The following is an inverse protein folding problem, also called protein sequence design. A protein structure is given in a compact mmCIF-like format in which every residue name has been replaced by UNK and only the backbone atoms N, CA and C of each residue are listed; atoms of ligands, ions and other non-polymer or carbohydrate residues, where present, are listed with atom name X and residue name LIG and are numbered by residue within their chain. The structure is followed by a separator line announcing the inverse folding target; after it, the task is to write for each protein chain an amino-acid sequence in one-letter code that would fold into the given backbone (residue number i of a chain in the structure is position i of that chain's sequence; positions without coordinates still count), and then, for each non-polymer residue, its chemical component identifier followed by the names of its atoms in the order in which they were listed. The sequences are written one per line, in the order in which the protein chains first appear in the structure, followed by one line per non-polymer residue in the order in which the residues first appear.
data_IF_719602574730
#
_entry.id   IF_719602574730
#
_cell.length_a   1.000
_cell.length_b   1.000
_cell.length_c   1.000
_cell.angle_alpha   90.00
_cell.angle_beta   90.00
_cell.angle_gamma   90.00
#
_symmetry.space_group_name_H-M   'P 1'
#
loop_
_entity.id
_entity.type
_entity.pdbx_description
1 polymer ?
#
# COMPACT_ATOMS: atom_id res chain seq x y z
N UNK A 1 4.14 -28.32 -4.66
CA UNK A 1 2.81 -27.98 -4.36
C UNK A 1 2.15 -27.29 -5.75
N UNK A 2 1.17 -28.09 -6.34
CA UNK A 2 0.59 -27.73 -7.68
C UNK A 2 0.23 -26.34 -7.75
N UNK A 3 0.14 -26.07 -8.94
CA UNK A 3 -0.84 -24.71 -9.06
C UNK A 3 -1.60 -24.83 -9.97
N UNK A 4 -2.78 -24.58 -9.39
CA UNK A 4 -3.27 -24.18 -10.87
C UNK A 4 -4.19 -22.47 -10.61
N UNK A 5 -4.18 -22.42 -12.38
CA UNK A 5 -4.86 -21.18 -12.46
C UNK A 5 -6.39 -21.23 -13.35
N UNK A 6 -7.07 -20.41 -12.60
CA UNK A 6 -8.47 -19.63 -12.61
C UNK A 6 -8.64 -19.20 -13.54
N UNK A 7 -9.16 -18.53 -14.32
CA UNK A 7 -9.51 -17.91 -15.29
C UNK A 7 -10.15 -16.90 -14.37
N UNK A 8 -9.95 -15.70 -14.18
CA UNK A 8 -10.84 -14.32 -13.49
C UNK A 8 -12.09 -14.06 -13.82
N UNK A 9 -12.56 -14.59 -15.35
CA UNK A 9 -14.27 -14.51 -15.86
C UNK A 9 -14.66 -15.70 -15.00
N UNK A 10 -14.03 -16.62 -14.19
CA UNK A 10 -14.86 -17.83 -13.93
C UNK A 10 -15.07 -17.48 -12.66
N UNK A 11 -14.28 -16.36 -11.75
CA UNK A 11 -14.49 -15.81 -10.60
C UNK A 11 -15.39 -14.67 -10.59
N UNK A 12 -16.50 -15.05 -9.62
CA UNK A 12 -17.97 -14.32 -9.70
C UNK A 12 -17.35 -12.71 -9.15
N UNK A 13 -18.30 -12.04 -9.54
CA UNK A 13 -18.25 -10.33 -8.99
C UNK A 13 -17.09 -9.71 -9.39
N UNK A 14 -16.37 -10.09 -10.28
CA UNK A 14 -15.52 -9.40 -10.86
C UNK A 14 -15.84 -8.40 -12.16
N UNK A 15 -15.40 -6.78 -11.98
CA UNK A 15 -15.67 -6.39 -12.82
C UNK A 15 -15.79 -6.23 -14.14
N UNK A 16 -16.60 -6.20 -14.79
CA UNK A 16 -15.91 -6.10 -16.72
C UNK A 16 -14.72 -4.95 -17.13
N UNK A 17 -14.98 -3.56 -16.32
CA UNK A 17 -13.55 -3.06 -16.29
C UNK A 17 -12.10 -4.22 -16.07
N UNK A 18 -12.06 -4.55 -15.16
CA UNK A 18 -11.17 -5.36 -14.49
C UNK A 18 -11.00 -6.57 -15.65
N UNK A 19 -11.92 -7.48 -15.82
CA UNK A 19 -11.52 -8.34 -17.05
C UNK A 19 -10.97 -7.42 -18.31
N UNK A 20 -11.97 -6.57 -18.88
CA UNK A 20 -11.54 -6.19 -20.24
C UNK A 20 -10.21 -5.34 -20.00
N UNK A 21 -9.65 -5.11 -18.65
CA UNK A 21 -8.48 -4.36 -18.48
C UNK A 21 -7.51 -5.90 -18.50
N UNK A 22 -8.04 -6.87 -18.22
CA UNK A 22 -6.87 -8.40 -18.54
C UNK A 22 -7.02 -9.26 -19.63
N UNK A 23 -7.77 -8.77 -20.57
CA UNK A 23 -7.83 -9.39 -21.60
C UNK A 23 -7.45 -8.20 -23.03
N UNK A 24 -7.12 -6.67 -22.35
CA UNK A 24 -6.28 -6.22 -23.35
C UNK A 24 -7.34 -5.02 -24.61
N UNK A 25 -7.90 -5.26 -23.61
CA UNK A 25 -9.23 -4.66 -24.78
C UNK A 25 -8.71 -3.39 -24.57
N UNK A 26 -8.96 -3.03 -26.65
CA UNK A 26 -8.10 -1.71 -26.77
C UNK A 26 -9.19 -0.50 -26.19
N UNK A 27 -10.09 -0.54 -25.94
CA UNK A 27 -11.33 0.16 -25.36
C UNK A 27 -10.73 0.63 -23.98
N UNK A 28 -10.33 -0.16 -23.09
CA UNK A 28 -9.89 -0.13 -21.58
C UNK A 28 -8.38 0.67 -21.78
N UNK A 29 -7.97 0.78 -22.82
CA UNK A 29 -6.24 0.79 -23.10
C UNK A 29 -6.54 2.57 -22.74
N UNK A 30 -7.12 3.19 -23.74
CA UNK A 30 -7.75 4.85 -23.19
C UNK A 30 -7.39 5.59 -22.42
N UNK A 31 -8.21 4.13 -21.28
CA UNK A 31 -7.99 4.74 -19.50
C UNK A 31 -6.48 4.38 -19.12
N UNK A 32 -5.73 3.58 -19.64
CA UNK A 32 -4.74 3.05 -18.95
C UNK A 32 -3.36 3.18 -19.65
N UNK A 33 -3.23 4.72 -20.42
CA UNK A 33 -2.48 4.74 -21.55
C UNK A 33 -0.92 4.51 -21.65
N UNK A 34 -0.15 4.19 -20.29
CA UNK A 34 1.01 3.67 -19.82
C UNK A 34 1.20 2.38 -19.21
N UNK A 35 -0.02 1.64 -19.14
CA UNK A 35 -0.55 0.30 -18.98
C UNK A 35 0.58 -0.57 -20.10
N UNK A 36 1.54 -1.56 -19.26
CA UNK A 36 1.90 -2.90 -20.77
C UNK A 36 1.38 -3.89 -19.99
N UNK A 37 1.46 -5.22 -20.45
CA UNK A 37 1.54 -6.33 -20.16
C UNK A 37 2.99 -7.06 -20.20
N UNK A 38 4.09 -6.34 -21.36
CA UNK A 38 4.77 -6.76 -21.21
C UNK A 38 6.16 -6.35 -20.35
N UNK A 39 6.80 -7.50 -19.63
CA UNK A 39 7.96 -6.88 -18.83
C UNK A 39 8.87 -6.07 -19.54
N UNK A 40 9.10 -6.33 -20.81
CA UNK A 40 9.84 -5.55 -21.73
C UNK A 40 9.67 -3.87 -21.97
N UNK A 41 8.11 -3.78 -22.38
CA UNK A 41 7.69 -2.83 -22.71
C UNK A 41 7.94 -2.07 -21.46
N UNK A 42 7.60 -2.51 -19.86
CA UNK A 42 7.82 -1.83 -18.76
C UNK A 42 8.96 -1.65 -18.12
N UNK A 43 9.84 -2.81 -18.45
CA UNK A 43 11.64 -2.22 -18.51
C UNK A 43 12.19 -1.03 -19.37
N UNK A 44 11.74 -1.03 -20.72
CA UNK A 44 11.67 0.23 -21.40
C UNK A 44 10.84 1.50 -20.94
N UNK A 45 10.07 1.59 -21.01
CA UNK A 45 9.23 2.83 -19.81
C UNK A 45 10.03 3.11 -18.67
N UNK A 46 10.24 2.21 -17.62
CA UNK A 46 11.26 2.67 -16.28
C UNK A 46 12.40 3.26 -16.71
N UNK A 47 13.34 2.84 -17.74
CA UNK A 47 14.26 3.71 -18.41
C UNK A 47 14.04 5.45 -18.65
N UNK A 48 12.75 5.46 -19.02
CA UNK A 48 12.22 7.11 -19.44
C UNK A 48 11.85 7.71 -18.09
N UNK A 49 11.98 7.18 -16.91
CA UNK A 49 11.78 7.19 -15.74
C UNK A 49 12.64 8.64 -15.14
N UNK A 50 12.86 9.99 -15.42
CA UNK A 50 13.83 10.79 -14.52
C UNK A 50 13.41 11.53 -13.34
N UNK A 51 14.14 11.62 -12.43
CA UNK A 51 13.72 12.38 -11.38
C UNK A 51 14.81 12.93 -10.78
N UNK A 52 14.81 14.16 -10.43
CA UNK A 52 15.89 14.90 -9.68
C UNK A 52 16.78 14.22 -8.76
N UNK A 53 18.09 14.22 -8.62
CA UNK A 53 18.83 13.97 -7.67
C UNK A 53 19.21 14.01 -6.25
N UNK A 54 18.47 14.95 -6.36
CA UNK A 54 18.22 15.84 -4.91
C UNK A 54 17.29 15.51 -4.03
N UNK A 55 16.27 15.29 -4.93
CA UNK A 55 14.81 14.97 -4.86
C UNK A 55 14.90 13.03 -4.07
N UNK A 56 15.58 12.40 -5.38
CA UNK A 56 16.12 11.42 -5.35
C UNK A 56 16.34 10.73 -3.85
N UNK A 57 17.50 11.81 -3.42
CA UNK A 57 18.35 11.60 -2.78
C UNK A 57 17.65 12.01 -1.22
N UNK A 58 17.23 12.94 -1.12
CA UNK A 58 15.74 13.17 0.67
C UNK A 58 15.50 11.96 0.52
N UNK A 59 14.58 11.45 -0.43
CA UNK A 59 13.26 10.35 -0.53
C UNK A 59 14.02 9.32 0.29
N UNK A 60 15.63 8.87 -0.40
CA UNK A 60 16.33 7.91 0.24
C UNK A 60 17.15 8.06 1.53
N UNK A 61 17.00 9.38 2.09
CA UNK A 61 17.78 9.41 3.26
C UNK A 61 16.42 9.19 4.38
N UNK A 62 15.03 9.93 4.26
CA UNK A 62 14.13 9.34 4.87
C UNK A 62 13.54 8.37 5.18
N UNK A 63 13.43 6.97 3.72
CA UNK A 63 13.26 5.99 3.57
C UNK A 63 14.61 5.22 4.63
N UNK A 64 15.74 5.38 4.63
CA UNK A 64 16.67 4.79 5.34
C UNK A 64 16.30 5.11 6.79
N UNK A 65 15.88 6.23 7.14
CA UNK A 65 15.67 6.67 8.78
C UNK A 65 14.59 5.85 9.13
N UNK A 66 13.50 5.75 8.73
CA UNK A 66 12.51 5.09 8.54
C UNK A 66 12.84 3.68 8.62
N UNK A 67 13.21 2.79 7.94
CA UNK A 67 13.52 1.68 8.22
C UNK A 67 14.47 1.07 8.81
N UNK A 68 15.23 2.22 9.49
CA UNK A 68 16.40 1.38 10.57
C UNK A 68 15.40 1.39 12.09
N UNK A 69 14.17 2.30 12.06
CA UNK A 69 13.41 2.33 13.49
C UNK A 69 12.66 1.14 13.49
N UNK A 70 12.51 0.25 12.74
CA UNK A 70 11.89 -0.83 11.97
C UNK A 70 12.62 -2.06 12.06
N UNK A 71 13.99 -1.75 12.43
CA UNK A 71 14.83 -2.99 12.41
C UNK A 71 15.52 -3.49 10.66
N UNK A 72 15.25 -2.85 10.00
CA UNK A 72 15.47 -3.47 8.68
C UNK A 72 16.83 -4.24 8.27
N UNK A 73 16.86 -5.27 7.99
CA UNK A 73 18.23 -5.80 7.44
C UNK A 73 18.64 -5.36 6.33
N UNK A 74 20.18 -5.73 6.27
CA UNK A 74 21.00 -5.37 4.94
C UNK A 74 20.53 -5.28 4.16
N UNK A 75 19.21 -5.74 3.27
CA UNK A 75 18.94 -6.31 1.94
C UNK A 75 18.21 -5.15 1.53
N UNK A 76 17.60 -4.48 2.32
CA UNK A 76 16.46 -3.29 2.21
C UNK A 76 17.31 -2.23 2.48
N UNK A 77 18.43 -2.14 3.43
CA UNK A 77 19.91 -0.77 3.02
C UNK A 77 20.09 -0.92 1.94
N UNK A 78 20.42 -1.81 1.56
CA UNK A 78 21.16 -1.66 -0.05
C UNK A 78 20.35 -1.43 -0.85
N UNK A 79 19.27 -1.71 -1.30
CA UNK A 79 17.89 -1.37 -2.06
C UNK A 79 17.70 0.08 -2.24
N UNK A 80 17.98 0.54 -0.28
CA UNK A 80 17.64 2.03 0.03
C UNK A 80 19.05 3.11 -1.31
N UNK A 81 20.09 2.21 -0.71
CA UNK A 81 20.80 2.93 -1.84
C UNK A 81 20.80 2.33 -3.16
N UNK A 82 20.56 2.05 -3.28
CA UNK A 82 20.71 1.34 -5.17
C UNK A 82 19.04 2.57 -5.82
N UNK A 83 18.44 2.52 -4.80
CA UNK A 83 17.19 4.11 -5.07
C UNK A 83 17.98 5.00 -4.93
N UNK A 84 18.74 5.49 -4.17
CA UNK A 84 20.30 6.72 -4.19
C UNK A 84 20.27 6.98 -5.61
N UNK A 85 21.07 6.04 -5.46
CA UNK A 85 21.46 6.03 -7.13
C UNK A 85 21.28 6.07 -8.37
N UNK A 86 20.50 5.77 -8.52
CA UNK A 86 19.03 6.01 -9.79
C UNK A 86 17.87 4.72 -10.16
N UNK A 87 18.00 3.47 -9.30
CA UNK A 87 17.22 2.50 -9.35
C UNK A 87 15.45 3.10 -9.69
N UNK A 88 14.66 2.73 -10.55
CA UNK A 88 13.48 2.36 -10.59
C UNK A 88 12.59 1.75 -9.21
N UNK A 89 11.51 2.61 -9.08
CA UNK A 89 10.55 1.92 -6.99
C UNK A 89 9.65 1.49 -8.26
N UNK A 90 9.50 -0.04 -7.40
CA UNK A 90 8.21 -0.46 -7.43
C UNK A 90 7.26 -0.21 -6.87
N UNK A 91 6.16 0.22 -6.84
CA UNK A 91 5.43 0.52 -6.15
C UNK A 91 4.29 0.04 -5.37
N UNK A 92 3.64 -0.25 -4.64
CA UNK A 92 2.08 -0.94 -4.22
C UNK A 92 2.34 -0.42 -2.86
N UNK A 93 0.64 -0.54 -2.36
CA UNK A 93 0.66 0.06 -0.88
C UNK A 93 -1.07 -0.62 -0.01
N UNK A 94 -0.56 -0.85 1.10
CA UNK A 94 -2.47 -1.21 1.51
C UNK A 94 -2.56 -0.42 2.89
N UNK A 95 -3.55 -0.12 3.19
CA UNK A 95 -3.83 0.31 4.75
C UNK A 95 -3.46 -0.25 6.07
N UNK A 96 -3.03 0.18 7.09
CA UNK A 96 -2.30 -0.82 7.84
C UNK A 96 -2.98 -1.97 9.02
N UNK A 97 -3.13 -2.43 8.29
CA UNK A 97 -4.74 -3.13 9.32
C UNK A 97 -4.23 -4.11 10.54
N UNK A 98 -5.08 -4.46 11.38
CA UNK A 98 -4.76 -5.21 12.16
C UNK A 98 -3.77 -6.42 12.19
N UNK A 99 -3.06 -7.04 12.22
CA UNK A 99 -2.40 -7.91 11.95
C UNK A 99 -1.89 -8.40 10.33
N UNK A 100 -1.90 -7.21 10.23
CA UNK A 100 -1.83 -6.77 8.42
C UNK A 100 -3.18 -7.17 7.42
N UNK A 101 -4.47 -6.63 8.26
CA UNK A 101 -5.39 -7.09 7.39
C UNK A 101 -5.11 -8.28 6.67
N UNK A 102 -6.19 -8.21 5.18
CA UNK A 102 -6.60 -8.91 4.12
C UNK A 102 -5.31 -9.93 3.69
N UNK A 103 -5.26 -10.81 3.15
CA UNK A 103 -4.14 -12.21 2.54
C UNK A 103 -3.46 -11.39 1.38
N UNK A 104 -4.21 -10.20 0.54
CA UNK A 104 -3.60 -9.60 -0.50
C UNK A 104 -2.78 -7.98 -0.23
N UNK A 105 -2.39 -7.84 1.23
CA UNK A 105 -1.38 -6.97 1.69
C UNK A 105 -0.06 -7.58 1.16
N UNK A 106 -0.16 -9.28 1.63
CA UNK A 106 1.02 -10.01 1.54
C UNK A 106 1.07 -10.00 0.17
N UNK A 107 0.11 -10.59 -0.75
CA UNK A 107 -0.04 -10.99 -2.07
C UNK A 107 0.58 -9.12 -3.06
N UNK A 108 0.49 -8.05 -2.49
CA UNK A 108 0.64 -7.08 -3.33
C UNK A 108 2.28 -6.94 -3.03
N UNK A 109 2.68 -7.45 -1.54
CA UNK A 109 4.33 -7.14 -1.41
C UNK A 109 5.13 -7.66 -2.13
N UNK A 110 4.51 -9.11 -1.73
CA UNK A 110 5.41 -10.39 -2.74
C UNK A 110 5.29 -9.99 -4.31
N UNK A 111 4.32 -9.30 -5.17
CA UNK A 111 4.00 -9.04 -6.76
C UNK A 111 4.81 -8.22 -7.01
N UNK A 112 5.25 -6.89 -5.83
CA UNK A 112 6.15 -5.90 -6.29
C UNK A 112 7.45 -6.57 -6.01
N UNK A 113 8.01 -7.49 -4.92
CA UNK A 113 8.99 -7.78 -4.61
C UNK A 113 9.76 -8.70 -6.24
N UNK A 114 8.67 -9.76 -6.51
CA UNK A 114 9.16 -10.23 -7.76
C UNK A 114 9.45 -9.18 -8.77
N UNK A 115 7.69 -8.39 -9.56
CA UNK A 115 8.38 -7.48 -10.35
C UNK A 115 9.48 -6.70 -10.35
N UNK A 116 10.51 -6.02 -9.03
CA UNK A 116 11.87 -5.68 -9.22
C UNK A 116 13.21 -6.22 -9.64
N UNK A 117 12.73 -7.70 -9.02
CA UNK A 117 13.77 -8.36 -9.59
C UNK A 117 13.58 -9.07 -10.81
N UNK A 118 12.49 -9.15 -11.94
CA UNK A 118 12.48 -9.43 -13.16
C UNK A 118 12.30 -8.28 -14.23
N UNK A 119 12.69 -6.98 -13.37
CA UNK A 119 13.27 -5.85 -14.18
C UNK A 119 14.28 -5.56 -13.78
N UNK A 120 15.13 -5.33 -12.80
CA UNK A 120 16.38 -6.10 -12.79
C UNK A 120 16.76 -7.24 -13.73
N UNK A 121 16.53 -8.27 -13.79
CA UNK A 121 17.04 -9.33 -14.61
C UNK A 121 16.83 -8.58 -16.11
N UNK A 122 16.05 -7.79 -16.16
CA UNK A 122 16.29 -7.17 -17.58
C UNK A 122 16.94 -5.62 -17.96
N UNK A 123 18.25 -5.58 -16.78
CA UNK A 123 19.20 -4.65 -17.03
C UNK A 123 18.36 -3.50 -16.59
N UNK A 124 17.19 -3.35 -15.82
CA UNK A 124 16.72 -1.92 -14.95
C UNK A 124 16.89 -2.09 -13.58
N UNK A 125 17.51 -1.62 -13.04
CA UNK A 125 17.67 -1.57 -11.42
C UNK A 125 16.04 -1.14 -11.14
N UNK A 126 16.08 -1.87 -10.38
CA UNK A 126 14.26 -1.87 -9.91
C UNK A 126 14.39 -2.22 -7.97
N UNK A 127 13.67 -1.47 -7.14
CA UNK A 127 13.29 -1.95 -5.90
C UNK A 127 12.18 -1.79 -5.35
N UNK A 128 11.42 -2.68 -4.38
CA UNK A 128 10.28 -2.69 -3.79
C UNK A 128 10.25 -2.07 -2.98
N UNK A 129 8.78 -0.92 -2.71
CA UNK A 129 8.26 0.29 -2.03
C UNK A 129 7.23 -0.47 -1.84
N UNK A 130 6.69 -0.70 -0.20
CA UNK A 130 5.70 -0.81 0.00
C UNK A 130 5.31 0.21 0.87
N UNK A 131 4.09 1.29 0.33
CA UNK A 131 3.20 2.25 1.24
C UNK A 131 2.44 2.39 2.14
N UNK A 132 2.38 2.42 3.48
CA UNK A 132 1.75 2.42 4.48
C UNK A 132 0.79 3.26 4.20
N UNK A 133 -0.20 2.66 3.88
CA UNK A 133 -1.75 3.90 3.69
C UNK A 133 -2.06 4.20 5.32
N UNK A 134 -1.19 4.92 5.94
CA UNK A 134 -1.31 5.09 7.47
C UNK A 134 -2.15 6.61 8.14
N UNK A 135 -2.22 7.51 6.54
CA UNK A 135 -2.73 8.79 6.77
C UNK A 135 -4.42 8.85 6.72
N UNK A 136 -4.91 7.59 6.18
CA UNK A 136 -6.23 7.36 6.15
C UNK A 136 -6.87 7.55 7.64
N UNK A 137 -8.00 7.41 7.34
CA UNK A 137 -8.84 7.81 9.24
C UNK A 137 -10.09 6.79 9.35
N UNK A 138 -10.27 5.61 8.24
CA UNK A 138 -11.81 4.29 8.54
C UNK A 138 -11.04 3.40 9.65
N UNK A 139 -11.09 4.36 10.69
CA UNK A 139 -10.62 2.70 11.66
C UNK A 139 -11.03 1.64 11.32
N UNK A 140 -12.49 2.10 11.51
CA UNK A 140 -13.18 0.56 11.29
C UNK A 140 -12.82 0.17 10.14
N UNK A 141 -12.56 -0.12 8.83
CA UNK A 141 -12.15 -1.13 8.20
C UNK A 141 -10.81 -1.93 8.35
N UNK A 142 -10.12 -1.12 9.34
CA UNK A 142 -8.62 -1.81 9.36
C UNK A 142 -8.47 -2.58 10.46
N UNK A 143 -9.34 -2.28 12.18
CA UNK A 143 -9.51 -2.81 13.14
C UNK A 143 -9.79 -4.34 13.37
N UNK A 144 -10.08 -4.95 12.26
CA UNK A 144 -10.41 -6.46 12.31
C UNK A 144 -9.86 -7.04 11.31
N UNK A 145 -9.63 -8.63 11.52
CA UNK A 145 -8.68 -9.63 10.75
C UNK A 145 -10.01 -10.31 11.10
N UNK A 146 -10.24 -11.33 9.26
CA UNK A 146 -11.25 -12.57 9.50
C UNK A 146 -10.04 -13.87 9.15
N UNK A 147 -10.11 -14.96 10.72
CA UNK A 147 -9.27 -16.17 10.41
C UNK A 147 -9.89 -16.93 10.51
N UNK A 148 -9.83 -18.15 9.60
CA UNK A 148 -10.38 -19.15 9.18
C UNK A 148 -9.70 -20.26 11.14
N UNK A 149 -11.17 -20.89 11.41
CA UNK A 149 -10.92 -22.01 12.24
C UNK A 149 -10.55 -23.39 12.08
N UNK A 150 -10.38 -24.22 12.80
CA UNK A 150 -9.46 -25.64 12.47
C UNK A 150 -10.97 -26.39 11.25
N UNK A 151 -12.11 -25.69 11.28
CA UNK A 151 -13.19 -26.11 10.25
C UNK A 151 -13.51 -25.32 9.36
N UNK A 152 -12.31 -23.93 8.88
CA UNK A 152 -12.90 -22.94 7.98
C UNK A 152 -13.19 -22.39 7.84
N UNK A 153 -14.27 -22.02 9.71
CA UNK A 153 -15.55 -20.89 9.95
C UNK A 153 -14.51 -19.94 10.22
N UNK A 154 -15.06 -18.42 9.48
CA UNK A 154 -14.26 -17.72 9.37
C UNK A 154 -14.69 -16.71 11.27
N UNK A 155 -13.71 -16.15 11.92
CA UNK A 155 -13.66 -16.08 12.81
C UNK A 155 -13.08 -14.46 13.13
N UNK A 156 -13.89 -13.70 13.59
CA UNK A 156 -14.03 -11.95 13.22
C UNK A 156 -12.94 -11.77 14.64
N UNK A 157 -11.51 -11.27 14.65
CA UNK A 157 -10.88 -11.07 15.84
C UNK A 157 -11.38 -9.08 15.67
N UNK A 158 -11.54 -8.34 16.10
CA UNK A 158 -11.43 -7.17 16.11
C UNK A 158 -11.16 -6.36 17.43
N UNK A 159 -9.90 -4.91 17.43
CA UNK A 159 -9.75 -4.11 18.55
C UNK A 159 -10.60 -3.07 18.89
N UNK A 160 -10.37 -3.10 20.72
CA UNK A 160 -11.21 -2.54 20.70
C UNK A 160 -10.54 -0.37 20.77
N UNK A 161 -9.03 -0.68 20.57
CA UNK A 161 -8.56 0.35 20.22
C UNK A 161 -9.21 1.59 19.64
N UNK A 162 -9.18 2.83 19.91
CA UNK A 162 -9.68 4.13 19.63
C UNK A 162 -8.52 5.19 19.74
N UNK A 163 -8.74 5.61 18.09
CA UNK A 163 -8.19 7.11 18.59
C UNK A 163 -8.85 8.53 18.62
N UNK A 164 -8.58 9.89 18.43
CA UNK A 164 -9.24 10.98 18.81
C UNK A 164 -10.30 10.44 17.52
N UNK A 165 -11.43 11.31 17.19
CA UNK A 165 -12.45 11.49 16.28
C UNK A 165 -11.50 12.01 14.86
N UNK A 166 -11.52 11.27 13.60
CA UNK A 166 -10.91 11.38 12.82
C UNK A 166 -9.34 11.91 12.28
N UNK A 167 -8.57 10.70 13.60
CA UNK A 167 -7.29 10.66 13.28
C UNK A 167 -6.96 10.22 12.57
N UNK A 168 -5.52 10.19 11.88
CA UNK A 168 -4.71 8.57 10.89
C UNK A 168 -5.10 7.57 11.48
N UNK A 169 -5.41 6.57 11.26
CA UNK A 169 -5.51 5.02 11.60
C UNK A 169 -3.76 4.75 11.93
N UNK A 170 -2.65 5.32 10.97
CA UNK A 170 -1.98 5.12 11.79
C UNK A 170 -1.07 5.19 13.19
N UNK A 171 -1.63 6.48 13.44
CA UNK A 171 -1.53 7.14 14.50
C UNK A 171 -2.50 6.43 15.77
N UNK A 172 -3.30 5.64 15.32
CA UNK A 172 -4.13 4.62 16.92
C UNK A 172 -3.42 3.66 17.76
N UNK A 173 -3.16 4.00 18.96
CA UNK A 173 -2.66 3.14 19.50
C UNK A 173 -3.11 1.92 20.33
N UNK A 174 -2.44 0.80 19.93
CA UNK A 174 -3.28 -0.30 20.54
C UNK A 174 -3.26 -0.14 22.09
N UNK A 175 -4.20 -1.24 22.51
CA UNK A 175 -4.64 -1.56 23.60
C UNK A 175 -4.70 -2.49 24.35
N UNK A 176 -4.72 -2.94 25.62
CA UNK A 176 -4.52 -4.22 26.35
C UNK A 176 -5.18 -5.09 25.86
N UNK A 177 -6.46 -5.05 24.90
CA UNK A 177 -7.05 -6.15 24.05
C UNK A 177 -6.45 -6.46 23.25
N UNK A 178 -5.39 -5.99 22.82
CA UNK A 178 -3.94 -6.77 21.49
C UNK A 178 -3.73 -7.78 22.03
N UNK A 179 -3.36 -7.97 23.47
CA UNK A 179 -3.04 -9.05 23.75
C UNK A 179 -3.75 -10.69 23.95
N UNK A 180 -5.05 -10.57 24.54
CA UNK A 180 -5.78 -11.83 24.20
C UNK A 180 -6.60 -11.55 22.36
N UNK A 181 -5.76 -10.69 21.77
CA UNK A 181 -6.22 -11.17 20.78
C UNK A 181 -4.98 -11.96 19.93
N UNK A 182 -3.99 -11.67 20.06
CA UNK A 182 -2.48 -12.73 19.58
C UNK A 182 -3.00 -13.99 20.32
N UNK A 183 -3.44 -14.02 21.53
CA UNK A 183 -3.99 -15.26 22.52
C UNK A 183 -4.66 -16.02 21.39
N UNK A 184 -5.86 -15.58 21.16
CA UNK A 184 -6.79 -16.03 19.51
C UNK A 184 -6.35 -16.42 18.84
N UNK A 185 -5.70 -15.19 18.31
CA UNK A 185 -4.76 -16.08 17.17
C UNK A 185 -4.41 -17.62 16.93
N UNK A 186 -3.40 -17.61 17.88
CA UNK A 186 -2.80 -18.53 18.37
C UNK A 186 -3.74 -19.95 18.47
N UNK A 187 -4.77 -19.43 19.23
CA UNK A 187 -5.83 -20.72 19.19
C UNK A 187 -6.26 -21.06 17.82
N UNK A 188 -6.67 -20.26 17.09
CA UNK A 188 -7.12 -20.64 15.94
C UNK A 188 -5.88 -20.87 14.77
N UNK A 189 -4.51 -20.85 15.09
CA UNK A 189 -3.89 -21.16 13.78
C UNK A 189 -2.51 -22.08 14.53
N UNK A 190 -2.31 -22.05 15.68
CA UNK A 190 -1.69 -22.79 16.41
C UNK A 190 -0.35 -22.19 16.56
N UNK A 191 1.06 -22.55 16.91
CA UNK A 191 2.02 -22.09 17.60
C UNK A 191 2.74 -21.90 16.19
N UNK A 192 3.50 -21.40 16.20
CA UNK A 192 4.21 -20.88 14.84
C UNK A 192 5.42 -19.79 15.25
N UNK A 193 6.34 -19.70 13.92
CA UNK A 193 7.31 -18.46 13.80
C UNK A 193 6.56 -17.37 13.84
N UNK A 194 5.60 -17.31 12.40
CA UNK A 194 4.48 -15.89 12.34
C UNK A 194 4.07 -15.71 13.46
N UNK A 195 3.74 -16.22 13.93
CA UNK A 195 2.60 -16.04 15.26
C UNK A 195 3.43 -15.46 16.70
N UNK A 196 4.99 -15.55 16.71
CA UNK A 196 6.30 -15.44 17.21
C UNK A 196 6.61 -13.90 16.45
N UNK A 197 6.68 -13.65 15.39
CA UNK A 197 6.55 -12.24 14.96
C UNK A 197 5.02 -11.57 15.63
N UNK A 198 3.90 -11.98 14.84
CA UNK A 198 2.74 -10.85 15.37
C UNK A 198 2.85 -10.97 16.75
N UNK A 199 3.41 -11.57 17.97
CA UNK A 199 3.22 -11.15 19.31
C UNK A 199 4.39 -10.32 19.60
N UNK A 200 5.40 -9.97 18.94
CA UNK A 200 6.40 -9.16 19.08
C UNK A 200 6.62 -7.87 18.46
N UNK A 201 5.33 -7.64 17.59
CA UNK A 201 5.36 -6.65 16.57
C UNK A 201 3.47 -6.15 17.46
N UNK A 202 2.88 -6.95 17.68
CA UNK A 202 1.80 -6.09 17.74
C UNK A 202 1.54 -5.79 19.74
N UNK A 203 1.40 -5.07 19.73
CA UNK A 203 2.09 -5.00 21.82
C UNK A 203 1.31 -3.47 22.26
N UNK A 204 0.80 -3.48 23.38
CA UNK A 204 -0.02 -2.26 24.29
C UNK A 204 0.87 -1.16 23.93
N UNK A 205 0.10 -0.06 23.61
CA UNK A 205 0.82 1.33 23.59
C UNK A 205 1.54 1.73 21.93
N UNK A 206 2.05 0.66 21.61
CA UNK A 206 2.10 0.51 19.75
C UNK A 206 1.36 1.17 18.78
N UNK A 207 1.53 1.78 17.75
CA UNK A 207 0.49 2.33 16.77
C UNK A 207 0.59 1.35 15.50
N UNK A 208 -0.92 1.54 15.01
CA UNK A 208 -1.19 0.46 13.81
C UNK A 208 -0.07 0.86 12.75
N UNK A 209 0.66 1.48 12.31
CA UNK A 209 1.47 1.76 11.08
C UNK A 209 3.10 1.11 11.78
N UNK A 210 3.40 1.41 13.16
CA UNK A 210 4.13 0.61 13.92
C UNK A 210 4.17 -0.75 13.94
N UNK A 211 3.15 -0.85 14.19
CA UNK A 211 2.92 -2.83 14.31
C UNK A 211 2.75 -3.49 13.00
N UNK A 212 2.33 -2.74 12.28
CA UNK A 212 1.93 -3.65 10.67
C UNK A 212 3.81 -3.53 10.32
N UNK A 213 4.24 -1.65 10.45
CA UNK A 213 5.27 -2.26 9.44
C UNK A 213 6.66 -2.86 10.12
N UNK A 214 6.78 -3.19 11.38
CA UNK A 214 7.50 -4.38 12.21
C UNK A 214 7.44 -5.71 11.97
N UNK A 215 6.48 -6.21 11.69
CA UNK A 215 5.84 -7.55 11.01
C UNK A 215 6.12 -7.69 9.55
N UNK A 216 5.54 -6.64 8.62
CA UNK A 216 6.01 -6.74 7.46
C UNK A 216 7.73 -6.52 7.31
N UNK A 217 8.24 -6.06 8.12
CA UNK A 217 10.14 -6.04 7.84
C UNK A 217 10.62 -7.22 8.71
N UNK A 218 9.90 -8.46 9.41
CA UNK A 218 10.28 -9.29 9.51
C UNK A 218 10.16 -10.68 8.58
N UNK A 219 9.04 -10.32 8.31
CA UNK A 219 8.19 -11.39 6.87
C UNK A 219 9.24 -10.63 5.70
N UNK A 220 9.82 -9.32 5.43
CA UNK A 220 9.80 -9.70 3.87
C UNK A 220 11.30 -8.71 4.12
N UNK A 221 12.15 -8.29 4.88
CA UNK A 221 13.08 -7.72 4.77
C UNK A 221 14.34 -8.44 4.21
N UNK A 222 14.31 -9.99 4.56
CA UNK A 222 15.71 -10.60 3.76
C UNK A 222 14.89 -10.49 2.31
N UNK A 223 14.21 -9.80 1.80
CA UNK A 223 13.76 -10.20 0.43
C UNK A 223 13.96 -8.29 -0.24
N UNK A 224 14.34 -7.35 0.58
CA UNK A 224 14.68 -6.16 0.45
C UNK A 224 13.30 -5.37 0.00
N UNK A 225 12.53 -5.70 0.58
CA UNK A 225 11.00 -4.74 1.01
C UNK A 225 11.44 -3.58 1.24
N UNK A 226 11.25 -2.50 1.05
CA UNK A 226 11.24 -1.17 1.48
C UNK A 226 10.44 -0.54 2.23
N UNK A 227 9.64 -0.31 3.35
CA UNK A 227 8.59 0.68 3.59
C UNK A 227 8.71 1.85 3.70
N UNK A 228 7.60 2.29 3.42
CA UNK A 228 6.97 3.81 3.54
C UNK A 228 6.25 4.14 4.17
N UNK A 229 6.18 5.29 5.23
CA UNK A 229 5.58 5.91 6.28
C UNK A 229 5.57 7.36 5.20
N UNK A 230 3.69 7.58 4.87
CA UNK A 230 3.84 8.85 3.74
C UNK A 230 3.90 9.94 5.04
N UNK A 231 3.49 9.82 5.96
CA UNK A 231 3.39 10.58 7.08
C UNK A 231 4.66 11.80 6.99
N UNK A 232 5.74 11.55 6.57
CA UNK A 232 6.59 12.00 7.50
C UNK A 232 7.14 13.90 6.85
N UNK A 233 7.34 14.76 7.71
CA UNK A 233 7.65 16.09 7.40
C UNK A 233 8.61 16.33 6.50
N UNK A 234 9.13 15.38 6.09
CA UNK A 234 10.49 15.95 5.02
C UNK A 234 9.81 15.19 3.59
N UNK A 235 8.98 14.29 3.52
CA UNK A 235 8.19 13.53 2.87
C UNK A 235 7.14 15.06 1.92
N UNK A 236 6.54 15.15 3.32
CA UNK A 236 5.51 16.70 3.41
C UNK A 236 5.70 18.09 2.57
N UNK A 237 7.36 18.31 2.97
CA UNK A 237 7.96 18.94 2.27
C UNK A 237 8.20 18.89 0.92
N UNK A 238 8.63 17.82 0.49
CA UNK A 238 8.83 17.64 -0.88
C UNK A 238 7.88 17.53 -1.41
N UNK A 239 6.46 16.98 -1.18
CA UNK A 239 5.29 16.75 -1.63
C UNK A 239 4.69 18.44 -1.81
N UNK A 240 4.89 19.07 -0.88
CA UNK A 240 4.09 20.78 -1.00
C UNK A 240 3.93 21.33 -2.93
N UNK A 241 5.30 21.23 -3.35
CA UNK A 241 4.86 22.31 -4.81
C UNK A 241 3.74 21.76 -5.43
N UNK A 242 3.70 20.10 -5.12
CA UNK A 242 2.85 19.10 -6.33
C UNK A 242 1.14 19.59 -5.63
N UNK A 243 1.28 19.38 -4.10
CA UNK A 243 0.02 19.91 -3.17
C UNK A 243 -0.61 21.35 -3.26
N UNK A 244 -0.02 22.18 -3.69
CA UNK A 244 0.00 23.38 -3.81
C UNK A 244 -0.61 23.71 -5.27
N UNK A 245 -0.29 23.11 -6.29
CA UNK A 245 -0.47 23.25 -7.94
C UNK A 245 -1.83 22.19 -7.99
N UNK A 246 -2.20 21.33 -7.02
CA UNK A 246 -2.98 20.62 -6.65
C UNK A 246 -4.05 21.49 -6.24
N UNK A 247 -4.11 22.32 -5.21
CA UNK A 247 -4.91 23.55 -4.52
C UNK A 247 -5.31 24.41 -5.76
N UNK A 248 -4.47 24.78 -6.14
CA UNK A 248 -4.69 25.87 -6.87
C UNK A 248 -5.38 26.05 -8.74
N UNK A 249 -4.93 24.26 -8.69
CA UNK A 249 -6.08 23.84 -10.41
C UNK A 249 -7.10 22.63 -9.55
N UNK A 250 -7.32 23.25 -8.91
CA UNK A 250 -8.79 22.59 -7.66
C UNK A 250 -9.90 22.47 -8.88
N UNK A 251 -10.13 23.06 -9.51
CA UNK A 251 -11.54 23.25 -10.47
C UNK A 251 -11.19 22.21 -11.91
N UNK A 252 -10.05 22.60 -12.29
CA UNK A 252 -9.76 22.09 -13.55
C UNK A 252 -9.57 20.19 -13.33
N UNK A 253 -8.86 19.91 -12.03
CA UNK A 253 -8.69 18.36 -12.08
C UNK A 253 -10.13 18.00 -11.09
N UNK A 254 -11.18 18.34 -10.58
CA UNK A 254 -12.57 18.22 -10.17
C UNK A 254 -13.29 17.80 -11.78
N UNK A 255 -12.72 18.87 -12.64
CA UNK A 255 -13.74 19.00 -14.25
C UNK A 255 -13.48 17.40 -14.45
N UNK A 256 -11.67 17.59 -14.68
CA UNK A 256 -11.28 16.02 -15.44
C UNK A 256 -11.70 14.80 -15.09
N UNK A 257 -12.18 14.75 -13.27
CA UNK A 257 -12.51 13.55 -13.09
C UNK A 257 -14.29 13.44 -13.05
N UNK A 258 -14.33 14.47 -13.30
CA UNK A 258 -15.79 14.38 -13.54
C UNK A 258 -16.46 13.68 -14.92
N UNK A 259 -15.45 14.37 -16.04
CA UNK A 259 -15.54 14.21 -17.53
C UNK A 259 -15.05 12.53 -17.56
N UNK A 260 -13.70 12.11 -16.81
CA UNK A 260 -13.73 10.92 -16.65
C UNK A 260 -14.46 9.55 -16.50
N UNK A 261 -15.22 9.98 -15.55
CA UNK A 261 -15.98 9.29 -14.72
C UNK A 261 -17.03 9.00 -15.77
N UNK A 262 -17.75 9.85 -16.51
CA UNK A 262 -18.58 10.09 -17.27
C UNK A 262 -18.17 9.33 -18.91
N UNK A 263 -16.84 9.07 -19.10
CA UNK A 263 -16.23 8.71 -20.35
C UNK A 263 -16.60 7.03 -20.14
N UNK A 264 -15.78 6.76 -18.70
CA UNK A 264 -15.81 5.19 -18.31
C UNK A 264 -17.50 4.92 -18.54
N UNK A 265 -18.80 5.84 -18.23
CA UNK A 265 -20.08 5.52 -17.99
C UNK A 265 -20.36 4.89 -19.34
N UNK A 266 -19.88 5.99 -20.10
CA UNK A 266 -19.88 6.07 -21.66
C UNK A 266 -19.50 5.01 -22.20
N UNK A 267 -18.53 4.09 -21.79
CA UNK A 267 -18.07 3.00 -22.00
C UNK A 267 -18.21 1.97 -21.47
N UNK A 268 -20.02 1.90 -20.99
CA UNK A 268 -20.41 0.70 -20.01
C UNK A 268 -19.56 0.07 -19.06
N UNK A 269 -18.77 1.26 -18.52
CA UNK A 269 -17.96 0.62 -17.40
C UNK A 269 -18.11 1.53 -15.66
N UNK A 270 -18.27 0.69 -14.77
CA UNK A 270 -18.81 2.39 -13.78
C UNK A 270 -17.70 3.06 -13.21
N UNK A 271 -17.66 3.87 -12.55
CA UNK A 271 -17.20 4.92 -12.27
C UNK A 271 -16.14 4.22 -10.81
N UNK A 272 -15.73 4.43 -10.74
CA UNK A 272 -14.22 4.11 -9.76
C UNK A 272 -14.78 4.74 -8.52
N UNK A 273 -14.34 6.64 -8.86
CA UNK A 273 -14.43 6.91 -7.85
C UNK A 273 -15.51 8.03 -7.54
N UNK A 274 -16.17 8.33 -6.18
CA UNK A 274 -16.95 8.51 -6.57
C UNK A 274 -16.55 10.07 -6.04
N UNK A 275 -16.89 10.79 -7.19
CA UNK A 275 -16.51 12.80 -7.06
C UNK A 275 -17.88 13.15 -7.63
N UNK A 276 -18.35 14.45 -6.67
CA UNK A 276 -18.80 15.85 -6.35
C UNK A 276 -17.82 16.92 -6.96
N UNK A 277 -18.58 17.84 -7.44
CA UNK A 277 -18.05 19.52 -7.22
C UNK A 277 -17.82 20.10 -6.43
N UNK A 278 -18.08 19.17 -4.70
CA UNK A 278 -17.98 19.97 -3.52
C UNK A 278 -16.92 18.73 -3.02
N UNK A 279 -16.14 17.58 -3.93
CA UNK A 279 -15.03 16.78 -3.44
C UNK A 279 -13.65 17.37 -2.92
N UNK A 280 -12.88 17.34 -2.10
CA UNK A 280 -11.59 17.86 -2.42
C UNK A 280 -10.77 16.81 -2.42
N UNK A 281 -9.89 17.66 -3.43
CA UNK A 281 -8.40 16.32 -3.48
C UNK A 281 -7.85 16.29 -2.30
N UNK A 282 -7.53 17.05 -1.75
CA UNK A 282 -6.52 17.09 -0.41
C UNK A 282 -7.54 17.43 0.77
N UNK A 283 -6.77 16.89 1.77
CA UNK A 283 -7.15 17.14 3.28
C UNK A 283 -5.99 17.75 4.22
N UNK A 284 -5.94 18.63 5.33
CA UNK A 284 -5.60 19.20 6.24
C UNK A 284 -5.84 18.44 7.46
N UNK A 285 -4.44 18.55 8.63
CA UNK A 285 -4.66 18.07 9.79
C UNK A 285 -4.10 19.26 10.70
N UNK A 286 -5.55 19.40 11.53
CA UNK A 286 -5.79 20.25 12.38
C UNK A 286 -6.04 19.79 13.48
N UNK A 287 -5.28 19.83 14.75
CA UNK A 287 -5.64 19.27 16.18
C UNK A 287 -5.31 17.77 16.16
N UNK A 288 -4.78 17.14 15.18
CA UNK A 288 -4.70 15.47 15.41
C UNK A 288 -5.11 14.69 14.10
N UNK A 289 -6.45 15.90 13.84
CA UNK A 289 -7.42 15.47 13.01
C UNK A 289 -7.61 15.49 11.11
N UNK A 290 -7.96 14.55 10.26
CA UNK A 290 -7.95 15.02 9.05
C UNK A 290 -9.18 15.57 8.89
N UNK A 291 -9.13 16.82 7.95
CA UNK A 291 -10.22 17.32 7.94
C UNK A 291 -10.23 18.22 6.09
N UNK A 292 -11.53 17.72 5.08
CA UNK A 292 -11.34 17.90 3.93
C UNK A 292 -11.14 19.00 3.65
#
# INVERSE_FOLDING_TARGET
MDQECLPFRDVPGISRLYLDFLDGNPQVRSFYPTSTRSLDELAHQARSVSIPVERRQCVADVLLKQNRTWNAGPEVLSNIENLRKGACAVVSGQQVGLFLGPAYTLYKAVTIIRLARELTARGVEAVPIFWLASEDHDLAEVNHVFVPDSRGELQRLATTSQGCPGCPVGTVRLGNDVVPLVDRLQELLGESETLNFVRSSYAPGTTFATSFAELMTRLFSRYGLILLEPSDDDLHQLAAPLLRSAAEHSEELTRALLSRSKELESADYHAQVKVTQSSTLLFFFKEGKRLP
#
